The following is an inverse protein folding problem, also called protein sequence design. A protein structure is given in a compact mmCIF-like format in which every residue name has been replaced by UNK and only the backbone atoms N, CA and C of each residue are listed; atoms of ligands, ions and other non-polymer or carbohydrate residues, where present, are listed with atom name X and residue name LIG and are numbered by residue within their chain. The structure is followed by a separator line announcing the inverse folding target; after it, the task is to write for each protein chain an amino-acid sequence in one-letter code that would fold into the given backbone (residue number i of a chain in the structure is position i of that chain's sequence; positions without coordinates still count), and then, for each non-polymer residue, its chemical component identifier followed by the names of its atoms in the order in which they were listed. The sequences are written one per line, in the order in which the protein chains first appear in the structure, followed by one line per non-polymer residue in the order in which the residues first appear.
data_IF_833393744803
#
_entry.id   IF_833393744803
#
_cell.length_a   1.000
_cell.length_b   1.000
_cell.length_c   1.000
_cell.angle_alpha   90.00
_cell.angle_beta   90.00
_cell.angle_gamma   90.00
#
_symmetry.space_group_name_H-M   'P 1'
#
loop_
_entity.id
_entity.type
_entity.pdbx_description
1 polymer ?
#
# COMPACT_ATOMS: atom_id res chain seq x y z
N UNK A 1 16.33 26.78 49.91
CA UNK A 1 15.53 27.27 50.04
C UNK A 1 15.41 28.51 49.16
N UNK A 2 14.64 28.68 48.11
CA UNK A 2 13.49 27.99 47.30
C UNK A 2 12.85 29.12 46.48
N UNK A 3 12.26 28.55 45.27
CA UNK A 3 11.74 29.44 44.06
C UNK A 3 12.55 29.03 42.98
N UNK A 4 11.96 28.43 41.72
CA UNK A 4 10.65 27.90 41.43
C UNK A 4 10.36 28.15 39.82
N UNK A 5 10.59 27.06 38.60
CA UNK A 5 10.33 27.01 37.12
C UNK A 5 9.99 28.00 36.61
N UNK A 6 10.95 28.48 35.71
CA UNK A 6 9.87 29.23 34.38
C UNK A 6 10.81 28.42 32.66
N UNK A 7 9.81 28.29 32.22
CA UNK A 7 9.92 27.70 30.85
C UNK A 7 11.15 27.15 30.12
N UNK A 8 11.04 25.64 29.77
CA UNK A 8 9.99 25.16 29.15
C UNK A 8 9.91 25.40 27.47
N UNK A 9 11.07 24.83 26.94
CA UNK A 9 11.15 24.90 25.79
C UNK A 9 12.24 24.68 24.89
N UNK A 10 12.92 23.94 25.53
CA UNK A 10 14.20 22.68 24.64
C UNK A 10 13.63 21.75 23.44
N UNK A 11 13.43 22.12 22.84
CA UNK A 11 12.61 21.60 21.73
C UNK A 11 12.62 19.92 21.68
N UNK A 12 11.36 19.31 22.17
CA UNK A 12 11.11 18.07 21.07
C UNK A 12 10.55 18.16 19.88
N UNK A 13 11.05 18.18 19.15
CA UNK A 13 11.33 17.95 17.67
C UNK A 13 10.19 16.87 17.93
N UNK A 14 9.52 16.78 17.93
CA UNK A 14 8.34 15.59 17.50
C UNK A 14 8.85 15.18 15.82
N UNK A 15 9.64 14.34 15.68
CA UNK A 15 9.51 13.48 14.56
C UNK A 15 7.89 13.45 14.29
N UNK A 16 7.46 14.33 13.57
CA UNK A 16 5.91 14.08 12.78
C UNK A 16 6.75 12.53 11.83
N UNK A 17 6.57 11.29 11.72
CA UNK A 17 6.45 10.29 10.88
C UNK A 17 5.30 11.45 9.57
N UNK A 18 6.49 11.54 8.50
CA UNK A 18 5.82 11.83 7.38
C UNK A 18 5.57 10.53 6.60
N UNK A 19 4.29 9.81 6.63
CA UNK A 19 3.56 8.60 6.11
C UNK A 19 3.52 9.33 4.86
N UNK A 20 4.27 9.15 4.33
CA UNK A 20 3.98 9.44 2.49
C UNK A 20 2.95 8.03 2.01
N UNK A 21 1.78 8.40 1.69
CA UNK A 21 1.24 7.59 1.31
C UNK A 21 1.58 7.38 -0.54
N UNK A 22 1.82 6.16 -0.90
CA UNK A 22 2.39 6.42 -2.39
C UNK A 22 1.20 5.30 -2.77
N UNK A 23 1.42 6.12 -4.23
CA UNK A 23 0.65 4.55 -5.31
C UNK A 23 1.08 3.85 -5.56
N UNK A 24 0.55 2.74 -5.71
CA UNK A 24 1.36 1.40 -6.07
C UNK A 24 0.43 0.56 -7.56
N UNK A 25 1.18 1.24 -8.26
CA UNK A 25 0.30 0.18 -9.72
C UNK A 25 0.48 -1.28 -10.23
N UNK A 26 -0.75 -1.73 -10.25
CA UNK A 26 0.02 -3.57 -10.52
C UNK A 26 -1.34 -3.63 -12.21
N UNK A 27 -0.87 -4.45 -12.78
CA UNK A 27 -1.31 -4.64 -14.27
C UNK A 27 -1.44 -6.01 -14.47
N UNK A 28 -2.51 -6.51 -14.84
CA UNK A 28 -2.33 -8.31 -14.78
C UNK A 28 -1.12 -8.73 -15.87
N UNK A 29 -0.87 -7.78 -17.10
CA UNK A 29 0.68 -8.05 -18.09
C UNK A 29 1.72 -6.93 -17.63
N UNK A 30 1.88 -6.62 -16.72
CA UNK A 30 2.86 -5.77 -15.46
C UNK A 30 4.02 -6.98 -15.83
N UNK A 31 5.27 -6.51 -15.40
CA UNK A 31 6.18 -6.86 -14.96
C UNK A 31 6.74 -7.21 -13.27
N UNK A 32 7.31 -8.95 -12.92
CA UNK A 32 7.87 -8.64 -12.08
C UNK A 32 9.09 -8.62 -11.40
N UNK A 33 9.66 -7.80 -12.39
CA UNK A 33 10.54 -6.56 -11.63
C UNK A 33 9.80 -4.88 -11.97
N UNK A 34 8.44 -4.91 -11.68
CA UNK A 34 7.80 -3.38 -11.81
C UNK A 34 8.58 -3.04 -10.61
N UNK A 35 8.48 -1.38 -10.62
CA UNK A 35 8.55 -0.96 -9.60
C UNK A 35 7.30 -0.21 -9.11
N UNK A 36 6.30 -0.82 -9.38
CA UNK A 36 4.44 0.03 -8.93
C UNK A 36 4.34 0.78 -9.48
N UNK A 37 5.47 1.94 -10.28
CA UNK A 37 5.03 3.19 -10.97
C UNK A 37 3.82 2.90 -12.00
N UNK A 38 2.87 3.94 -12.79
CA UNK A 38 2.58 3.96 -13.87
C UNK A 38 3.11 3.13 -14.90
N UNK A 39 4.21 4.11 -15.21
CA UNK A 39 5.12 3.46 -16.66
C UNK A 39 5.66 2.32 -16.59
N UNK A 40 5.48 1.47 -15.29
CA UNK A 40 6.45 0.66 -15.07
C UNK A 40 5.29 -0.48 -13.56
N UNK A 41 4.53 -0.95 -14.14
CA UNK A 41 3.10 -2.03 -12.94
C UNK A 41 3.84 -3.02 -12.68
N UNK A 42 3.59 -3.66 -11.62
CA UNK A 42 3.66 -4.43 -10.97
C UNK A 42 2.76 -5.96 -11.55
N UNK A 43 3.57 -7.28 -11.91
CA UNK A 43 2.53 -7.97 -11.73
C UNK A 43 1.62 -9.02 -11.28
N UNK A 44 1.80 -8.40 -9.86
CA UNK A 44 1.21 -9.07 -8.95
C UNK A 44 0.84 -8.91 -7.97
N UNK A 45 -0.61 -8.68 -7.54
CA UNK A 45 -1.58 -8.29 -6.65
C UNK A 45 -0.62 -8.67 -5.33
N UNK A 46 0.08 -9.75 -4.87
CA UNK A 46 0.74 -9.85 -3.81
C UNK A 46 2.02 -9.38 -3.39
N UNK A 47 2.51 -9.12 -4.68
CA UNK A 47 3.81 -8.64 -4.21
C UNK A 47 3.77 -6.60 -4.11
N UNK A 48 2.49 -6.22 -4.48
CA UNK A 48 1.99 -5.02 -4.37
C UNK A 48 1.37 -4.67 -2.55
N UNK A 49 0.85 -5.99 -2.23
CA UNK A 49 0.19 -6.06 -0.82
C UNK A 49 2.03 -5.97 -0.12
N UNK A 50 2.78 -6.96 -0.22
CA UNK A 50 4.12 -7.12 0.50
C UNK A 50 5.05 -5.87 0.50
N UNK A 51 4.66 -5.13 -0.55
CA UNK A 51 5.16 -3.64 -0.54
C UNK A 51 4.60 -2.62 0.05
N UNK A 52 3.28 -2.49 0.21
CA UNK A 52 2.43 -1.71 0.70
C UNK A 52 2.60 -1.26 2.50
N UNK A 53 2.58 0.22 2.70
CA UNK A 53 2.25 0.09 4.07
C UNK A 53 1.52 1.43 4.61
N UNK A 54 1.14 1.45 5.72
CA UNK A 54 -0.03 2.22 6.36
C UNK A 54 0.13 3.20 5.43
N UNK A 55 -1.02 4.32 4.92
CA UNK A 55 -1.71 5.26 3.87
C UNK A 55 -1.32 4.59 2.75
N UNK A 56 -0.79 3.76 1.63
CA UNK A 56 -0.52 3.35 0.69
C UNK A 56 -1.91 3.31 -0.17
N UNK A 57 -1.50 3.08 -1.45
CA UNK A 57 -2.88 2.77 -2.37
C UNK A 57 -2.64 1.80 -3.55
N UNK A 58 -2.83 0.31 -3.25
CA UNK A 58 -2.90 -0.19 -4.44
C UNK A 58 -3.89 0.13 -5.53
N UNK A 59 -3.42 0.69 -7.48
CA UNK A 59 -4.08 0.43 -8.26
C UNK A 59 -4.06 -0.91 -8.89
N UNK A 60 -5.06 -1.81 -9.38
CA UNK A 60 -5.11 -2.65 -10.37
C UNK A 60 -5.56 -1.87 -11.66
N UNK A 61 -5.00 -1.79 -12.23
CA UNK A 61 -5.26 -1.48 -13.68
C UNK A 61 -6.26 -3.17 -14.64
N UNK A 62 -7.33 -2.18 -15.32
CA UNK A 62 -8.53 -2.88 -16.00
C UNK A 62 -7.41 -4.48 -16.29
N UNK A 63 -8.33 -5.35 -16.53
CA UNK A 63 -7.88 -6.77 -16.85
C UNK A 63 -8.91 -7.63 -15.55
N UNK A 64 -7.89 -9.15 -15.64
CA UNK A 64 -8.19 -10.19 -15.19
C UNK A 64 -7.51 -10.72 -14.79
N UNK A 65 -7.15 -10.72 -13.01
CA UNK A 65 -6.35 -11.51 -12.44
C UNK A 65 -6.43 -12.74 -11.64
N UNK A 66 -5.54 -13.76 -12.35
CA UNK A 66 -5.83 -14.75 -12.10
C UNK A 66 -4.71 -15.66 -11.02
N UNK A 67 -4.80 -15.38 -9.73
CA UNK A 67 -3.70 -15.93 -8.50
C UNK A 67 -3.88 -17.33 -8.66
N UNK A 68 -3.52 -17.87 -8.66
CA UNK A 68 -2.61 -19.50 -8.47
C UNK A 68 -2.25 -19.82 -7.29
N UNK A 69 -2.02 -19.19 -6.31
CA UNK A 69 -2.01 -18.60 -4.70
C UNK A 69 -2.83 -17.66 -3.76
N UNK A 70 -3.17 -18.39 -3.25
CA UNK A 70 -3.46 -17.06 -1.82
C UNK A 70 -2.86 -15.55 -1.92
N UNK A 71 -3.86 -14.77 -2.27
CA UNK A 71 -3.40 -13.09 -1.73
C UNK A 71 -3.70 -13.44 -0.16
N UNK A 72 -2.65 -12.65 -0.03
CA UNK A 72 -2.33 -13.12 1.85
C UNK A 72 -2.36 -11.28 2.32
N UNK A 73 -3.35 -10.36 2.95
CA UNK A 73 -3.92 -9.40 3.44
C UNK A 73 -2.96 -9.47 4.97
N UNK A 74 -1.63 -10.10 5.23
CA UNK A 74 -1.47 -10.31 6.61
C UNK A 74 -0.03 -9.43 7.13
N UNK A 75 0.68 -8.99 5.69
CA UNK A 75 2.16 -8.48 5.96
C UNK A 75 2.10 -7.31 6.54
N UNK A 76 1.20 -6.44 5.59
CA UNK A 76 0.60 -4.74 5.99
C UNK A 76 -0.38 -4.82 6.47
N UNK A 77 -0.35 -4.04 7.40
CA UNK A 77 -1.81 -3.29 8.24
C UNK A 77 -1.40 -1.85 8.22
N UNK A 78 -2.69 -0.92 7.97
CA UNK A 78 -3.01 0.64 7.48
C UNK A 78 -3.75 0.69 9.15
N UNK A 79 -3.70 1.72 9.83
CA UNK A 79 -3.97 2.57 10.92
C UNK A 79 -5.41 2.95 10.37
N UNK A 80 -6.34 3.41 11.30
CA UNK A 80 -7.55 4.11 11.12
C UNK A 80 -7.33 5.30 10.08
N UNK A 81 -6.50 5.99 10.81
CA UNK A 81 -5.66 7.39 10.04
C UNK A 81 -5.20 7.20 8.79
N UNK A 82 -4.55 6.58 8.12
CA UNK A 82 -3.51 5.40 7.28
C UNK A 82 -4.04 4.51 6.63
N UNK A 83 -5.36 4.06 5.94
CA UNK A 83 -5.28 2.97 6.14
C UNK A 83 -4.90 2.14 4.29
N UNK A 84 -4.68 1.07 4.27
CA UNK A 84 -4.43 0.62 2.84
C UNK A 84 -5.77 0.30 2.11
N UNK A 85 -5.82 0.93 0.96
CA UNK A 85 -6.82 0.78 -0.08
C UNK A 85 -6.40 -0.30 -1.41
N UNK A 86 -6.97 -0.86 -1.64
CA UNK A 86 -7.21 -1.73 -3.14
C UNK A 86 -7.79 -1.73 -3.26
N UNK A 87 -8.25 -0.74 -4.70
CA UNK A 87 -8.88 -0.58 -5.77
C UNK A 87 -8.67 -0.11 -7.38
N UNK A 88 -9.73 -0.37 -8.02
CA UNK A 88 -9.57 -0.55 -9.65
C UNK A 88 -8.76 1.30 -9.70
N UNK A 89 -8.12 1.07 -10.58
CA UNK A 89 -7.34 2.60 -11.13
C UNK A 89 -8.43 3.28 -12.48
N UNK A 90 -9.08 4.47 -11.60
CA UNK A 90 -10.05 5.33 -12.19
C UNK A 90 -11.31 4.39 -12.62
N UNK A 91 -12.20 4.49 -13.91
CA UNK A 91 -13.16 3.56 -14.45
C UNK A 91 -12.81 2.06 -14.68
N UNK A 92 -11.79 1.69 -14.30
CA UNK A 92 -11.08 0.66 -15.30
C UNK A 92 -12.18 -0.72 -14.54
N UNK A 93 -11.83 -1.49 -15.02
CA UNK A 93 -13.15 -2.92 -14.79
C UNK A 93 -11.74 -4.14 -14.30
N UNK A 94 -11.93 -3.97 -13.21
CA UNK A 94 -11.08 -5.04 -12.71
C UNK A 94 -12.07 -6.52 -12.29
N UNK A 95 -11.47 -7.58 -12.58
CA UNK A 95 -12.15 -9.06 -12.02
C UNK A 95 -10.86 -9.73 -11.72
N UNK A 96 -11.21 -10.57 -10.57
CA UNK A 96 -10.00 -11.35 -9.66
C UNK A 96 -10.90 -12.82 -10.04
N UNK A 97 -9.78 -13.76 -10.68
CA UNK A 97 -10.61 -14.64 -11.02
C UNK A 97 -9.99 -15.75 -10.14
N UNK A 98 -10.75 -16.74 -9.02
CA UNK A 98 -10.36 -17.84 -8.74
C UNK A 98 -10.51 -19.06 -8.80
N UNK A 99 -10.40 -19.43 -10.23
CA UNK A 99 -10.87 -20.78 -10.67
C UNK A 99 -9.76 -21.73 -10.76
N UNK A 100 -8.28 -20.90 -10.39
CA UNK A 100 -6.90 -21.52 -10.49
C UNK A 100 -6.34 -21.45 -9.16
N UNK A 101 -7.52 -20.94 -8.08
CA UNK A 101 -6.83 -21.65 -6.64
C UNK A 101 -7.06 -23.05 -6.20
N UNK A 102 -6.05 -23.24 -5.31
CA UNK A 102 -6.29 -24.52 -4.49
C UNK A 102 -7.43 -24.58 -3.64
N UNK A 103 -8.05 -25.42 -3.60
CA UNK A 103 -9.48 -25.55 -3.15
C UNK A 103 -8.89 -26.65 -1.82
#
# INVERSE_FOLDING_TARGET
MIFQYLLFLCGICTFLPLSFARDIYVDSNGSESGDGSVENPLSSIQTAVDAAIAGDNIYLRGGTYAPTTNIQITAASGTESAPITITAYEDEKVTIDGEAMPG
#
